data_IF_430581242412
#
_entry.id   IF_430581242412
#
_cell.length_a   1.000
_cell.length_b   1.000
_cell.length_c   1.000
_cell.angle_alpha   90.00
_cell.angle_beta   90.00
_cell.angle_gamma   90.00
#
_symmetry.space_group_name_H-M   'P 1'
#
loop_
_entity.id
_entity.type
_entity.pdbx_description
1 polymer ?
#
# COMPACT_ATOMS: atom_id res chain seq x y z
N UNK A 1 -8.99 24.59 -6.67
CA UNK A 1 -9.55 23.50 -6.01
C UNK A 1 -8.89 21.71 -6.34
N UNK A 2 -8.47 21.73 -7.48
CA UNK A 2 -8.60 20.82 -8.14
C UNK A 2 -7.08 19.91 -7.78
N UNK A 3 -6.48 20.77 -6.90
CA UNK A 3 -5.08 19.81 -6.68
C UNK A 3 -4.86 18.85 -5.61
N UNK A 4 -5.81 19.18 -4.83
CA UNK A 4 -5.66 18.06 -3.55
C UNK A 4 -6.34 16.69 -3.82
N UNK A 5 -6.97 16.43 -4.48
CA UNK A 5 -8.29 14.99 -5.07
C UNK A 5 -7.22 14.35 -6.29
N UNK A 6 -6.39 14.97 -6.71
CA UNK A 6 -5.32 14.45 -8.09
C UNK A 6 -3.73 13.57 -7.52
N UNK A 7 -3.82 13.69 -5.62
CA UNK A 7 -3.07 13.21 -4.25
C UNK A 7 -3.33 11.92 -4.20
N UNK A 8 -4.75 11.43 -4.50
CA UNK A 8 -4.79 10.38 -3.77
C UNK A 8 -5.50 9.22 -4.70
N UNK A 9 -4.86 8.08 -4.45
CA UNK A 9 -5.77 6.44 -4.83
C UNK A 9 -6.89 6.48 -3.94
N UNK A 10 -7.78 6.12 -4.15
CA UNK A 10 -8.76 5.83 -2.72
C UNK A 10 -9.37 4.50 -3.33
N UNK A 11 -9.68 3.76 -2.60
CA UNK A 11 -10.07 2.48 -2.78
C UNK A 11 -11.88 2.58 -2.44
N UNK A 12 -12.50 2.27 -3.44
CA UNK A 12 -13.82 2.48 -3.39
C UNK A 12 -14.40 1.21 -3.24
N UNK A 13 -13.99 0.15 -3.77
CA UNK A 13 -15.53 -0.77 -3.10
C UNK A 13 -14.19 -2.02 -2.83
N UNK A 14 -14.37 -3.02 -1.98
CA UNK A 14 -13.40 -4.22 -2.15
C UNK A 14 -12.97 -4.36 -0.57
N UNK A 15 -12.49 -5.43 -0.14
CA UNK A 15 -11.84 -6.00 1.18
C UNK A 15 -10.82 -5.02 1.14
N UNK A 16 -10.05 -4.51 2.67
CA UNK A 16 -9.45 -3.84 3.13
C UNK A 16 -8.02 -4.51 2.47
N UNK A 17 -7.28 -3.14 1.91
CA UNK A 17 -5.78 -3.81 1.38
C UNK A 17 -5.22 -4.99 2.27
N UNK A 18 -4.69 -5.60 1.81
CA UNK A 18 -3.41 -6.73 2.64
C UNK A 18 -2.32 -6.08 2.00
N UNK A 19 -1.12 -5.51 3.35
CA UNK A 19 -0.11 -5.01 3.02
C UNK A 19 1.10 -6.51 3.52
N UNK A 20 1.78 -7.15 2.08
CA UNK A 20 3.19 -7.67 2.26
C UNK A 20 4.14 -7.21 2.75
N UNK A 21 5.00 -7.37 3.66
CA UNK A 21 6.15 -6.51 4.06
C UNK A 21 7.28 -7.26 2.78
N UNK A 22 8.15 -6.38 2.11
CA UNK A 22 8.83 -6.66 1.29
C UNK A 22 10.10 -6.61 1.53
N UNK A 23 10.72 -8.02 1.71
CA UNK A 23 12.04 -8.57 1.91
C UNK A 23 12.93 -8.56 0.84
N UNK A 24 13.12 -7.53 -0.27
CA UNK A 24 13.65 -7.06 -1.26
C UNK A 24 14.64 -6.61 -1.14
N UNK A 25 16.60 -6.87 -1.68
CA UNK A 25 17.07 -6.27 -1.29
C UNK A 25 17.04 -4.54 -1.78
N UNK A 26 16.30 -4.10 -2.52
CA UNK A 26 16.17 -2.79 -3.88
C UNK A 26 15.44 -2.27 -2.39
N UNK A 27 14.93 -2.70 -1.73
CA UNK A 27 13.86 -1.69 -0.46
C UNK A 27 14.27 -1.91 0.49
N UNK A 28 15.06 -2.71 0.98
CA UNK A 28 16.20 -2.00 2.14
C UNK A 28 17.29 -1.41 1.78
N UNK A 29 17.48 -1.19 0.86
CA UNK A 29 18.48 0.11 0.36
C UNK A 29 17.65 1.86 0.17
N UNK A 30 16.21 1.48 0.37
CA UNK A 30 15.50 2.78 0.74
C UNK A 30 15.34 2.91 1.98
N UNK A 31 15.26 2.23 2.46
CA UNK A 31 14.82 2.22 4.16
C UNK A 31 16.33 2.29 5.03
N UNK A 32 17.36 2.57 3.86
CA UNK A 32 18.59 2.67 4.62
C UNK A 32 19.05 4.69 4.67
N UNK A 33 18.29 5.18 3.57
CA UNK A 33 18.66 6.50 3.33
C UNK A 33 17.74 7.58 4.24
N UNK A 34 16.96 6.50 4.91
CA UNK A 34 16.08 7.31 5.90
C UNK A 34 16.48 7.48 7.18
N UNK A 35 17.63 6.65 7.70
CA UNK A 35 18.22 6.82 8.96
C UNK A 35 19.16 7.87 9.48
N UNK A 36 18.38 9.19 8.86
CA UNK A 36 19.31 10.69 9.22
C UNK A 36 18.34 11.48 10.00
N UNK A 37 16.61 10.84 9.64
CA UNK A 37 15.61 11.96 10.09
C UNK A 37 15.04 11.32 11.07
N UNK A 38 15.09 10.79 12.37
CA UNK A 38 14.02 10.74 13.49
C UNK A 38 13.10 9.81 13.64
N UNK A 39 13.82 8.78 14.60
CA UNK A 39 12.73 8.04 15.10
C UNK A 39 11.78 7.64 14.27
N UNK A 40 11.00 7.07 13.86
CA UNK A 40 10.21 5.32 13.88
C UNK A 40 10.84 4.70 12.72
N UNK A 41 10.97 3.48 12.64
CA UNK A 41 11.64 2.27 11.58
C UNK A 41 9.92 1.96 10.77
N UNK A 42 9.73 2.92 9.47
CA UNK A 42 9.08 2.18 8.35
C UNK A 42 9.35 1.41 7.60
N UNK A 43 8.02 0.22 7.68
CA UNK A 43 8.44 -0.93 6.63
C UNK A 43 8.09 -0.55 5.53
N UNK A 44 8.69 -0.69 4.28
CA UNK A 44 8.08 -1.20 2.77
C UNK A 44 6.97 -2.10 2.83
N UNK A 45 5.84 -2.07 2.11
CA UNK A 45 4.96 -3.31 1.81
C UNK A 45 4.51 -3.37 0.49
N UNK A 46 4.04 -3.84 0.13
CA UNK A 46 3.34 -4.07 -1.17
C UNK A 46 2.19 -4.59 -1.03
N UNK A 47 0.88 -3.91 -1.90
CA UNK A 47 -0.32 -4.32 -1.97
C UNK A 47 -0.85 -4.62 -3.29
N UNK A 48 -1.50 -5.40 -3.83
CA UNK A 48 -2.27 -5.82 -4.77
C UNK A 48 -3.75 -5.75 -5.19
N UNK A 49 -4.15 -4.73 -6.04
CA UNK A 49 -5.37 -4.48 -6.13
C UNK A 49 -6.25 -4.61 -7.32
N UNK A 50 -6.92 -4.85 -7.22
CA UNK A 50 -7.89 -5.15 -9.04
C UNK A 50 -8.48 -3.89 -9.42
N UNK A 51 -8.06 -3.42 -10.85
CA UNK A 51 -8.49 -2.17 -11.11
C UNK A 51 -8.92 -2.35 -12.63
N UNK A 52 -9.96 -1.37 -13.12
CA UNK A 52 -10.18 -1.67 -14.31
C UNK A 52 -9.00 -0.27 -15.25
N UNK A 53 -8.22 0.58 -14.40
CA UNK A 53 -7.79 1.22 -14.91
C UNK A 53 -6.23 1.56 -14.47
N UNK A 54 -5.50 0.73 -14.59
CA UNK A 54 -4.31 0.27 -14.16
C UNK A 54 -3.26 1.60 -14.44
N UNK A 55 -3.06 1.44 -15.78
CA UNK A 55 -2.16 2.57 -16.83
C UNK A 55 -2.63 4.19 -16.38
N UNK A 56 -3.67 4.63 -15.84
CA UNK A 56 -3.54 5.88 -15.76
C UNK A 56 -3.65 6.07 -13.94
N UNK A 57 -3.88 5.00 -13.61
CA UNK A 57 -3.50 5.49 -11.83
C UNK A 57 -1.74 5.65 -12.06
N UNK A 58 -1.60 5.01 -12.67
CA UNK A 58 0.02 4.97 -12.16
C UNK A 58 0.81 6.40 -13.07
N UNK A 59 0.15 6.82 -14.41
CA UNK A 59 0.68 7.86 -14.80
C UNK A 59 -0.12 8.89 -14.08
N UNK A 60 -0.97 9.30 -13.17
CA UNK A 60 -1.56 9.72 -12.03
C UNK A 60 -0.36 9.68 -10.90
N UNK A 61 0.16 8.74 -10.46
CA UNK A 61 1.28 8.75 -9.69
C UNK A 61 2.87 9.55 -9.93
N UNK A 62 2.68 9.02 -11.63
CA UNK A 62 4.12 9.78 -12.26
C UNK A 62 4.35 11.34 -12.22
N UNK A 63 2.66 11.62 -12.75
CA UNK A 63 2.95 13.12 -12.63
C UNK A 63 2.61 13.99 -11.25
N UNK A 64 2.44 13.43 -9.80
CA UNK A 64 2.69 13.89 -8.46
C UNK A 64 4.25 14.16 -8.49
N UNK A 65 4.71 12.74 -8.44
CA UNK A 65 5.63 12.74 -8.04
C UNK A 65 6.88 13.53 -8.85
N UNK A 66 6.69 13.81 -10.31
CA UNK A 66 7.63 14.65 -11.26
C UNK A 66 7.14 16.27 -10.56
N UNK A 67 5.98 16.41 -10.29
CA UNK A 67 5.79 17.89 -9.62
C UNK A 67 6.30 17.69 -8.08
N UNK A 68 7.14 16.88 -7.14
CA UNK A 68 7.68 16.97 -6.04
C UNK A 68 6.75 16.23 -4.90
N UNK A 69 5.43 15.64 -5.45
CA UNK A 69 4.13 15.42 -4.65
C UNK A 69 4.37 14.42 -4.06
N UNK A 70 4.21 14.40 -2.82
CA UNK A 70 3.04 12.79 -2.21
C UNK A 70 2.21 12.19 -2.58
N UNK A 71 2.43 11.18 -3.49
CA UNK A 71 0.80 10.23 -3.25
C UNK A 71 0.07 9.60 -2.22
N UNK A 72 -0.98 9.31 -1.42
CA UNK A 72 -1.12 8.98 -0.89
C UNK A 72 -2.43 7.83 -1.36
N UNK A 73 -2.17 6.28 -0.91
CA UNK A 73 -3.57 5.50 -0.85
C UNK A 73 -4.39 5.71 0.25
N UNK A 74 -5.58 5.88 -0.04
CA UNK A 74 -6.61 5.70 1.06
C UNK A 74 -7.38 4.56 0.96
N UNK A 75 -8.14 4.09 1.85
CA UNK A 75 -8.74 2.86 2.52
C UNK A 75 -9.53 2.78 3.66
N UNK A 76 -10.82 1.75 3.57
CA UNK A 76 -11.11 1.82 4.69
C UNK A 76 -10.46 0.21 5.29
N UNK A 77 -10.41 0.06 6.37
CA UNK A 77 -9.93 -0.95 7.34
C UNK A 77 -10.80 -1.60 7.63
N UNK A 78 -10.39 -3.16 8.52
CA UNK A 78 -12.08 -4.10 8.76
C UNK A 78 -12.70 -3.31 9.76
N UNK A 79 -12.58 -2.65 10.60
CA UNK A 79 -13.61 -1.58 11.38
C UNK A 79 -14.40 -0.25 10.75
N UNK A 80 -13.84 -0.28 9.20
CA UNK A 80 -14.65 1.02 8.79
C UNK A 80 -14.32 2.53 8.57
N UNK A 81 -12.70 2.60 9.11
CA UNK A 81 -12.10 3.50 9.15
C UNK A 81 -11.20 3.83 8.42
N UNK A 82 -11.37 5.36 7.95
CA UNK A 82 -10.42 5.67 6.73
C UNK A 82 -9.12 5.66 6.99
N UNK A 83 -8.60 5.23 6.66
CA UNK A 83 -6.35 5.23 6.40
C UNK A 83 -5.97 5.65 5.42
N UNK A 84 -4.79 6.27 5.90
CA UNK A 84 -4.21 6.29 4.47
C UNK A 84 -2.46 6.34 4.68
N UNK A 85 -1.83 5.86 3.54
CA UNK A 85 -0.38 5.40 3.22
C UNK A 85 0.33 6.19 2.37
N UNK A 86 1.49 6.64 2.36
CA UNK A 86 2.14 7.37 1.41
C UNK A 86 2.58 6.37 0.06
N UNK A 87 2.65 6.25 -0.88
CA UNK A 87 2.66 5.56 -2.08
C UNK A 87 4.16 5.74 -2.62
N UNK A 88 5.26 4.94 -2.63
CA UNK A 88 6.63 4.81 -3.40
C UNK A 88 6.52 4.56 -4.77
N UNK A 89 5.92 3.27 -4.83
CA UNK A 89 6.03 3.04 -6.44
C UNK A 89 4.83 2.61 -6.78
N UNK A 90 4.43 2.43 -8.34
CA UNK A 90 3.16 2.21 -8.78
C UNK A 90 3.46 1.25 -9.91
N UNK A 91 2.73 -0.23 -9.86
CA UNK A 91 2.98 -0.76 -11.42
C UNK A 91 1.89 -1.43 -11.78
N UNK A 92 1.37 -1.50 -13.09
CA UNK A 92 -0.18 -1.91 -13.60
C UNK A 92 0.75 -3.01 -14.21
N UNK A 93 -0.20 -4.16 -13.85
CA UNK A 93 0.35 -5.51 -14.55
C UNK A 93 -1.43 -6.22 -15.20
N UNK A 94 -1.09 -6.35 -16.86
CA UNK A 94 -2.63 -6.79 -17.12
C UNK A 94 -2.40 -9.02 -16.79
N UNK A 95 -3.35 -9.37 -16.47
CA UNK A 95 -3.53 -10.78 -16.19
C UNK A 95 -4.79 -11.07 -16.83
N UNK A 96 -5.19 -12.28 -17.07
CA UNK A 96 -6.09 -13.06 -17.66
C UNK A 96 -7.77 -12.41 -16.74
N UNK A 97 -7.39 -11.92 -16.26
CA UNK A 97 -8.63 -11.94 -14.80
C UNK A 97 -9.11 -10.49 -14.72
N UNK A 98 -8.23 -8.79 -15.95
CA UNK A 98 -8.19 -7.98 -15.93
C UNK A 98 -7.04 -7.16 -15.40
N UNK A 99 -7.02 -5.95 -14.85
CA UNK A 99 -5.95 -5.20 -14.31
C UNK A 99 -5.44 -5.14 -13.06
N UNK A 100 -4.17 -5.69 -12.51
CA UNK A 100 -3.72 -5.67 -11.17
C UNK A 100 -2.95 -4.27 -11.03
N UNK A 101 -2.90 -3.18 -10.19
CA UNK A 101 -2.27 -2.63 -9.74
C UNK A 101 -1.25 -3.08 -8.37
N UNK A 102 -0.14 -3.05 -8.65
CA UNK A 102 1.35 -2.98 -7.70
C UNK A 102 1.64 -1.49 -7.08
N UNK A 103 1.02 -1.60 -5.77
CA UNK A 103 1.64 -0.31 -4.96
C UNK A 103 2.37 -0.43 -3.99
N UNK A 104 3.90 0.09 -3.63
CA UNK A 104 4.04 -0.35 -2.60
C UNK A 104 4.23 1.17 -1.69
N UNK A 105 4.26 0.66 -0.37
CA UNK A 105 3.99 1.79 0.63
C UNK A 105 4.79 2.33 1.40
N UNK A 106 5.17 2.78 2.27
CA UNK A 106 5.26 3.04 3.50
C UNK A 106 4.52 2.69 4.65
N UNK A 107 4.35 2.16 5.28
CA UNK A 107 3.47 1.46 6.76
C UNK A 107 4.43 1.25 7.97
N UNK A 108 3.73 1.93 9.00
CA UNK A 108 4.09 1.96 10.30
C UNK A 108 4.12 0.57 10.91
N UNK A 109 5.29 0.07 11.61
CA UNK A 109 4.91 -1.03 12.26
C UNK A 109 4.11 -1.73 12.61
N UNK A 110 3.75 -0.47 13.64
CA UNK A 110 2.54 -0.14 14.67
C UNK A 110 1.23 -0.80 13.97
N UNK A 111 0.86 -0.48 12.50
CA UNK A 111 -0.07 -0.47 11.59
C UNK A 111 -0.36 -2.19 11.05
N UNK A 112 1.10 -2.46 10.73
CA UNK A 112 1.22 -3.86 10.72
C UNK A 112 0.89 -5.01 11.71
N UNK A 113 1.34 -4.92 12.85
CA UNK A 113 1.12 -6.09 13.78
C UNK A 113 -0.73 -6.07 14.02
N UNK A 114 -1.51 -5.05 13.58
CA UNK A 114 -2.68 -5.49 13.82
C UNK A 114 -3.33 -6.35 12.94
N UNK A 115 -3.00 -5.89 11.49
CA UNK A 115 -3.11 -6.93 10.61
C UNK A 115 -2.78 -8.41 10.91
N UNK A 116 -2.14 -8.26 11.36
CA UNK A 116 -1.51 -9.98 11.88
C UNK A 116 -2.08 -10.60 13.01
N UNK A 117 -2.37 -9.65 13.65
CA UNK A 117 -3.18 -10.06 15.21
C UNK A 117 -4.79 -10.85 14.88
N UNK A 118 -5.59 -10.23 13.37
CA UNK A 118 -6.52 -10.90 12.43
C UNK A 118 -6.26 -12.17 12.34
N UNK A 119 -5.49 -12.63 12.16
CA UNK A 119 -5.29 -14.44 12.03
C UNK A 119 -5.01 -15.26 12.97
N UNK A 120 -5.51 -14.54 13.88
CA UNK A 120 -4.93 -15.67 15.07
C UNK A 120 -7.12 -16.78 15.35
N UNK A 121 -7.25 -17.30 14.26
CA UNK A 121 -8.94 -17.58 14.08
C UNK A 121 -9.14 -18.95 13.14
N UNK A 122 -8.24 -19.69 13.08
CA UNK A 122 -8.11 -21.21 12.55
C UNK A 122 -7.45 -22.26 13.74
N UNK A 123 -8.14 -22.24 14.90
CA UNK A 123 -7.94 -23.47 16.17
C UNK A 123 -8.10 -24.58 14.91
N UNK A 124 -7.27 -25.25 13.80
CA UNK A 124 -7.02 -26.57 13.81
C UNK A 124 -7.04 -27.59 14.79
N UNK A 125 -8.41 -27.81 15.48
CA UNK A 125 -8.24 -29.09 16.38
C UNK A 125 -8.22 -30.39 15.48
N UNK A 126 -6.46 -30.67 15.38
CA UNK A 126 -6.09 -32.06 14.93
C UNK A 126 -5.81 -32.97 16.22
N UNK A 127 -7.22 -33.36 16.54
CA UNK A 127 -7.34 -34.84 17.30
C UNK A 127 -6.36 -35.90 16.66
N UNK A 128 -5.59 -36.13 17.57
CA UNK A 128 -4.28 -37.31 17.67
C UNK A 128 -5.19 -38.37 18.70
#
# INVERSE_FOLDING_TARGET
MDSMENRKITIIEGPPPIFEPVQDAWVLSLTECSQNKGSHPWIPAVTRLRTFNGPALVERCYRAWRDGETIRLHFRDAMGLEQSVPILAARSVDTEEGQVLLLWVRVDPAEIEMAFDSDEGAEDDFDL
#
